data_IF_309546454671
#
_entry.id   IF_309546454671
#
_cell.length_a   1.000
_cell.length_b   1.000
_cell.length_c   1.000
_cell.angle_alpha   90.00
_cell.angle_beta   90.00
_cell.angle_gamma   90.00
#
_symmetry.space_group_name_H-M   'P 1'
#
loop_
_entity.id
_entity.type
_entity.pdbx_description
1 polymer ?
#
# COMPACT_ATOMS: atom_id res chain seq x y z
N UNK A 1 -38.18 -15.70 15.73
CA UNK A 1 -36.60 -16.27 15.98
C UNK A 1 -36.32 -16.43 14.52
N UNK A 2 -34.89 -16.23 14.23
CA UNK A 2 -34.22 -15.75 12.38
C UNK A 2 -34.48 -14.76 12.12
N UNK A 3 -33.97 -13.26 12.41
CA UNK A 3 -32.05 -13.18 12.10
C UNK A 3 -32.54 -12.53 10.72
N UNK A 4 -32.33 -11.29 9.94
CA UNK A 4 -31.73 -10.45 10.77
C UNK A 4 -30.05 -10.28 9.55
N UNK A 5 -30.30 -9.50 8.68
CA UNK A 5 -29.24 -8.15 8.19
C UNK A 5 -28.27 -8.91 8.28
N UNK A 6 -27.68 -9.45 6.86
CA UNK A 6 -26.15 -9.29 6.47
C UNK A 6 -26.09 -8.51 5.17
N UNK A 7 -27.76 -7.30 5.22
CA UNK A 7 -27.25 -6.31 4.09
C UNK A 7 -25.32 -5.74 4.43
N UNK A 8 -24.43 -6.29 3.74
CA UNK A 8 -23.81 -6.18 3.61
C UNK A 8 -23.11 -4.47 3.41
N UNK A 9 -22.92 -3.81 4.64
CA UNK A 9 -22.36 -2.03 4.26
C UNK A 9 -21.93 -3.00 2.95
N UNK A 10 -22.27 -1.72 2.29
CA UNK A 10 -22.01 -1.66 1.01
C UNK A 10 -20.86 -0.17 1.33
N UNK A 11 -19.98 -0.04 2.24
CA UNK A 11 -18.89 0.86 2.65
C UNK A 11 -18.67 1.78 1.29
N UNK A 12 -19.22 2.61 1.46
CA UNK A 12 -18.79 3.94 0.36
C UNK A 12 -17.50 4.19 0.38
N UNK A 13 -16.63 3.05 0.61
CA UNK A 13 -15.27 2.63 -0.32
C UNK A 13 -15.25 2.42 -1.77
N UNK A 14 -15.36 3.81 -2.56
CA UNK A 14 -15.55 3.92 -3.65
C UNK A 14 -14.69 3.29 -5.15
N UNK A 15 -14.34 1.47 -4.47
CA UNK A 15 -13.97 0.50 -5.40
C UNK A 15 -12.26 0.38 -5.47
N UNK A 16 -11.77 -0.46 -6.38
CA UNK A 16 -10.35 -0.68 -6.43
C UNK A 16 -10.07 0.24 -7.26
N UNK A 17 -11.02 1.16 -7.97
CA UNK A 17 -10.64 2.32 -8.70
C UNK A 17 -9.77 3.61 -7.27
N UNK A 18 -10.51 3.51 -6.61
CA UNK A 18 -9.75 4.66 -5.72
C UNK A 18 -8.30 4.95 -5.49
N UNK A 19 -7.49 3.65 -5.67
CA UNK A 19 -6.40 3.26 -5.84
C UNK A 19 -5.49 4.21 -6.59
N UNK A 20 -6.40 4.47 -8.10
CA UNK A 20 -5.76 5.38 -8.74
C UNK A 20 -5.75 6.83 -8.85
N UNK A 21 -6.04 7.09 -7.99
CA UNK A 21 -6.40 8.87 -6.88
C UNK A 21 -5.59 8.76 -5.84
N UNK A 22 -4.98 8.08 -5.26
CA UNK A 22 -3.90 8.22 -4.34
C UNK A 22 -2.66 8.71 -5.01
N UNK A 23 -1.74 9.27 -4.20
CA UNK A 23 -0.59 10.19 -4.50
C UNK A 23 0.23 8.65 -4.57
N UNK A 24 1.21 8.63 -5.59
CA UNK A 24 2.17 7.26 -6.33
C UNK A 24 3.15 7.03 -4.36
N UNK A 25 3.39 8.25 -3.80
CA UNK A 25 3.89 8.00 -2.56
C UNK A 25 3.30 7.50 -1.34
N UNK A 26 1.37 7.18 -1.60
CA UNK A 26 0.76 6.82 -0.67
C UNK A 26 0.12 5.60 -0.84
N UNK A 27 0.84 4.87 -1.91
CA UNK A 27 0.75 3.77 -2.34
C UNK A 27 1.15 2.93 -1.50
N UNK A 28 0.13 1.69 -1.28
CA UNK A 28 0.69 0.69 -0.21
C UNK A 28 0.22 -1.09 -1.69
N UNK A 29 0.95 -1.96 -1.17
CA UNK A 29 1.14 -3.45 -1.56
C UNK A 29 -0.43 -3.62 -2.04
N UNK A 30 -1.68 -3.16 -1.42
CA UNK A 30 -3.08 -3.40 -1.24
C UNK A 30 -3.73 -2.57 -2.24
N UNK A 31 -2.81 -1.82 -2.53
CA UNK A 31 -3.28 -0.50 -3.66
C UNK A 31 -2.65 -1.05 -4.99
N UNK A 32 -1.68 -1.65 -5.42
CA UNK A 32 -1.65 -1.85 -6.12
C UNK A 32 -2.16 -3.40 -6.55
N UNK A 33 -2.48 -4.06 -6.11
CA UNK A 33 -3.46 -5.76 -6.30
C UNK A 33 -4.86 -4.99 -6.73
N UNK A 34 -5.34 -3.63 -6.03
CA UNK A 34 -6.76 -2.93 -6.81
C UNK A 34 -6.59 -2.51 -7.99
N UNK A 35 -5.29 -2.00 -8.31
CA UNK A 35 -5.05 -0.90 -9.73
C UNK A 35 -4.85 -2.44 -10.40
N UNK A 36 -4.16 -3.45 -10.08
CA UNK A 36 -3.65 -4.76 -11.23
C UNK A 36 -5.44 -5.11 -11.21
N UNK A 37 -6.70 -5.30 -10.67
CA UNK A 37 -7.86 -6.25 -10.64
C UNK A 37 -8.55 -5.00 -11.92
N UNK A 38 -8.58 -3.68 -11.51
CA UNK A 38 -8.97 -2.79 -12.61
C UNK A 38 -8.83 -2.80 -13.86
N UNK A 39 -7.26 -2.81 -13.95
CA UNK A 39 -6.36 -3.34 -15.11
C UNK A 39 -6.59 -4.54 -16.12
N UNK A 40 -6.88 -5.14 -15.09
CA UNK A 40 -7.34 -6.69 -15.65
C UNK A 40 -8.57 -6.65 -16.12
N UNK A 41 -9.21 -5.88 -15.40
CA UNK A 41 -10.75 -6.35 -15.91
C UNK A 41 -10.76 -5.31 -17.28
N UNK A 42 -10.44 -3.89 -17.39
CA UNK A 42 -10.06 -3.43 -18.78
C UNK A 42 -9.81 -4.28 -20.13
N UNK A 43 -8.55 -4.80 -19.77
CA UNK A 43 -7.81 -5.54 -20.62
C UNK A 43 -8.78 -6.88 -20.99
N UNK A 44 -9.75 -7.86 -20.05
CA UNK A 44 -10.65 -8.75 -20.17
C UNK A 44 -11.75 -8.33 -21.08
N UNK A 45 -11.98 -7.00 -21.65
CA UNK A 45 -13.42 -6.15 -21.96
C UNK A 45 -12.55 -5.62 -23.47
N UNK A 46 -11.39 -5.48 -23.75
CA UNK A 46 -10.89 -5.10 -24.76
C UNK A 46 -11.09 -6.22 -25.16
N UNK A 47 -10.43 -7.52 -24.76
CA UNK A 47 -10.20 -8.92 -25.55
C UNK A 47 -11.59 -9.31 -26.16
N UNK A 48 -12.58 -9.32 -25.45
CA UNK A 48 -13.94 -9.54 -25.86
C UNK A 48 -14.34 -9.66 -27.06
N UNK A 49 -13.54 -9.83 -28.15
CA UNK A 49 -13.39 -9.60 -29.50
C UNK A 49 -13.23 -11.11 -30.16
N UNK A 50 -13.92 -11.39 -31.63
CA UNK A 50 -13.32 -12.92 -32.24
C UNK A 50 -12.11 -12.90 -32.28
N UNK A 51 -10.94 -12.07 -32.53
CA UNK A 51 -9.50 -12.28 -32.91
C UNK A 51 -9.01 -11.48 -31.59
N UNK A 52 -8.17 -11.61 -30.66
CA UNK A 52 -7.16 -11.25 -29.53
C UNK A 52 -6.26 -10.83 -30.23
N UNK A 53 -5.61 -9.47 -30.98
CA UNK A 53 -4.78 -9.23 -31.16
C UNK A 53 -2.94 -9.54 -30.67
N UNK A 54 -2.26 -10.65 -31.10
CA UNK A 54 -0.91 -11.17 -30.79
C UNK A 54 -0.79 -9.93 -29.68
N UNK A 55 -0.40 -8.83 -30.29
CA UNK A 55 0.04 -7.40 -29.76
C UNK A 55 -0.73 -6.96 -28.55
N UNK A 56 -1.96 -6.86 -28.49
CA UNK A 56 -2.84 -7.00 -27.35
C UNK A 56 -2.21 -7.77 -25.85
N UNK A 57 -2.08 -8.98 -26.17
CA UNK A 57 -1.42 -9.89 -25.13
C UNK A 57 -0.29 -9.84 -24.58
N UNK A 58 0.80 -9.71 -25.90
CA UNK A 58 2.13 -8.97 -25.50
C UNK A 58 1.93 -7.62 -24.60
N UNK A 59 0.98 -6.82 -24.81
CA UNK A 59 1.15 -5.62 -23.92
C UNK A 59 0.26 -5.78 -22.57
N UNK A 60 -0.19 -7.08 -22.56
CA UNK A 60 -1.04 -7.22 -21.35
C UNK A 60 0.30 -7.93 -20.24
N UNK A 61 1.07 -8.97 -21.08
CA UNK A 61 2.15 -9.08 -19.95
C UNK A 61 3.29 -8.35 -19.70
N UNK A 62 3.45 -7.20 -20.66
CA UNK A 62 4.46 -5.99 -20.53
C UNK A 62 3.59 -5.51 -18.68
N UNK A 63 2.07 -5.18 -19.08
CA UNK A 63 1.68 -4.46 -17.89
C UNK A 63 1.58 -5.24 -16.61
N UNK A 64 1.45 -5.99 -16.58
CA UNK A 64 2.02 -7.20 -15.41
C UNK A 64 3.32 -7.22 -14.93
N UNK A 65 4.06 -6.96 -15.98
CA UNK A 65 5.77 -6.36 -15.33
C UNK A 65 5.83 -5.61 -14.76
N UNK A 66 4.82 -4.35 -15.31
CA UNK A 66 4.90 -2.95 -14.80
C UNK A 66 4.80 -3.07 -13.62
N UNK A 67 3.60 -3.60 -13.18
CA UNK A 67 2.96 -3.87 -11.83
C UNK A 67 3.94 -4.57 -10.95
N UNK A 68 4.11 -5.46 -11.26
CA UNK A 68 4.90 -6.03 -10.42
C UNK A 68 6.16 -5.61 -9.78
N UNK A 69 6.79 -5.02 -10.59
CA UNK A 69 7.95 -3.80 -10.39
C UNK A 69 7.37 -2.87 -9.17
N UNK A 70 5.83 -1.86 -9.53
CA UNK A 70 5.43 -0.99 -8.70
C UNK A 70 5.34 -1.61 -7.01
N UNK A 71 4.55 -3.15 -7.02
CA UNK A 71 4.09 -3.99 -5.89
C UNK A 71 5.65 -3.49 -5.06
N UNK A 72 6.96 -4.33 -6.15
CA UNK A 72 7.66 -4.46 -5.55
C UNK A 72 8.96 -3.44 -4.78
N UNK A 73 8.61 -1.92 -5.49
CA UNK A 73 9.06 -0.67 -5.04
C UNK A 73 7.91 -0.59 -3.72
N UNK A 74 6.85 -0.17 -3.61
CA UNK A 74 6.46 0.29 -2.93
C UNK A 74 6.15 -0.66 -1.14
N UNK A 75 6.43 -2.11 -1.46
CA UNK A 75 6.76 -2.78 -0.51
C UNK A 75 8.28 -2.31 -0.15
N UNK A 76 9.55 -2.49 -1.10
CA UNK A 76 10.47 -2.29 -0.38
C UNK A 76 10.39 -0.94 0.35
N UNK A 77 9.84 0.18 -0.05
CA UNK A 77 9.33 1.64 0.67
C UNK A 77 8.79 1.40 2.08
N UNK A 78 7.59 0.77 2.19
CA UNK A 78 7.22 0.49 2.60
C UNK A 78 7.98 -0.10 4.31
N UNK A 79 8.28 -1.27 3.83
CA UNK A 79 9.68 -1.84 5.17
C UNK A 79 10.55 -0.63 5.36
N UNK A 80 11.26 -0.02 4.78
CA UNK A 80 12.77 0.55 4.63
C UNK A 80 11.82 2.11 5.66
N UNK A 81 10.77 2.48 5.53
CA UNK A 81 10.59 3.43 6.13
C UNK A 81 10.17 3.16 7.92
N UNK A 82 9.53 1.92 7.49
CA UNK A 82 9.32 1.03 8.75
C UNK A 82 10.19 1.07 9.98
N UNK A 83 11.34 0.30 9.23
CA UNK A 83 12.45 -0.05 10.03
C UNK A 83 12.85 1.84 10.77
N UNK A 84 13.17 2.22 9.73
CA UNK A 84 13.95 3.81 10.40
C UNK A 84 13.08 4.32 11.25
N UNK A 85 11.52 4.38 11.21
CA UNK A 85 10.52 4.61 12.25
C UNK A 85 11.19 3.79 13.40
N UNK A 86 11.54 2.74 13.37
CA UNK A 86 11.30 2.13 14.71
C UNK A 86 13.24 2.20 15.44
N UNK A 87 13.65 2.80 14.03
CA UNK A 87 15.05 3.16 14.82
C UNK A 87 15.00 4.63 15.54
N UNK A 88 14.63 5.29 15.15
CA UNK A 88 14.75 6.87 15.28
C UNK A 88 13.53 7.22 16.56
N UNK A 89 12.60 5.85 16.80
CA UNK A 89 12.01 5.91 18.09
C UNK A 89 12.79 4.72 19.33
N UNK A 90 13.92 4.31 18.97
CA UNK A 90 14.72 3.87 19.90
C UNK A 90 15.86 4.70 20.14
N UNK A 91 16.18 5.61 19.12
CA UNK A 91 17.07 6.39 19.44
C UNK A 91 16.42 7.83 20.35
N UNK A 92 15.19 8.48 19.69
CA UNK A 92 14.50 8.81 20.72
C UNK A 92 14.66 8.63 22.29
N UNK A 93 14.07 6.93 22.39
CA UNK A 93 14.12 6.75 24.00
C UNK A 93 15.17 6.64 25.18
N UNK A 94 16.41 6.41 23.66
CA UNK A 94 17.86 6.54 24.37
C UNK A 94 18.29 7.94 24.78
N UNK A 95 18.07 9.08 23.88
CA UNK A 95 17.97 10.09 24.34
C UNK A 95 17.78 10.95 25.41
N UNK A 96 16.20 10.29 25.38
CA UNK A 96 15.68 10.80 27.02
C UNK A 96 16.06 10.37 28.33
N UNK A 97 16.30 9.42 28.04
CA UNK A 97 17.23 8.69 29.34
C UNK A 97 18.27 9.24 29.81
N UNK A 98 19.67 9.04 28.34
CA UNK A 98 20.82 10.07 28.80
C UNK A 98 20.39 11.96 29.22
N UNK A 99 19.22 12.12 28.43
CA UNK A 99 19.07 13.42 29.09
C UNK A 99 18.86 13.28 30.86
N UNK A 100 17.92 12.27 31.13
CA UNK A 100 17.66 12.15 32.48
C UNK A 100 18.58 11.85 33.50
N UNK A 101 19.76 11.13 33.19
CA UNK A 101 20.57 10.74 33.93
C UNK A 101 21.57 11.88 33.76
N UNK A 102 21.91 12.57 32.49
CA UNK A 102 22.84 13.65 32.54
C UNK A 102 22.48 15.14 33.24
N UNK A 103 20.90 15.30 33.95
CA UNK A 103 20.40 16.20 34.63
C UNK A 103 20.98 16.33 35.97
N UNK A 104 22.00 17.33 36.06
CA UNK A 104 22.57 17.64 37.94
C UNK A 104 21.90 18.27 38.17
N UNK A 105 20.51 17.93 39.34
CA UNK A 105 19.55 18.17 39.90
C UNK A 105 18.96 17.60 40.98
N UNK A 106 19.72 17.00 41.69
CA UNK A 106 18.84 16.45 43.58
C UNK A 106 19.83 16.25 43.97
N UNK A 107 21.17 17.52 44.42
CA UNK A 107 22.38 17.00 45.30
C UNK A 107 22.40 18.97 45.44
N UNK A 108 21.14 19.63 46.27
CA UNK A 108 21.63 20.86 46.86
C UNK A 108 20.41 20.77 47.94
N UNK A 109 20.82 20.18 49.26
CA UNK A 109 20.61 20.95 50.68
C UNK A 109 20.21 19.51 51.93
#
# INVERSE_FOLDING_TARGET
MQQGREEEEEEEDGGPERALEKSPFQLTAADVYDISSVVGRDLLQLSAGPQVPAALARLQFRIVRVLEMLEALVSESSLAEEQLRMERDSLRRELEVLRAEGSPGSTQQ
#
